data_IF_503781307810
#
_entry.id   IF_503781307810
#
_cell.length_a   1.000
_cell.length_b   1.000
_cell.length_c   1.000
_cell.angle_alpha   90.00
_cell.angle_beta   90.00
_cell.angle_gamma   90.00
#
_symmetry.space_group_name_H-M   'P 1'
#
loop_
_entity.id
_entity.type
_entity.pdbx_description
1 polymer ?
#
# COMPACT_ATOMS: atom_id res chain seq x y z
N UNK A 1 22.50 15.98 -10.92
CA UNK A 1 22.47 16.83 -9.64
C UNK A 1 21.56 16.46 -8.81
N UNK A 2 20.34 15.83 -9.21
CA UNK A 2 18.98 16.07 -7.83
C UNK A 2 19.47 14.51 -7.31
N UNK A 3 19.24 13.45 -8.36
CA UNK A 3 19.89 12.12 -7.99
C UNK A 3 21.14 11.61 -7.04
N UNK A 4 22.24 12.70 -7.28
CA UNK A 4 23.21 12.72 -6.77
C UNK A 4 23.32 12.88 -5.16
N UNK A 5 22.59 14.77 -5.27
CA UNK A 5 22.48 14.84 -3.57
C UNK A 5 21.41 14.13 -3.09
N UNK A 6 20.32 13.08 -3.78
CA UNK A 6 19.63 11.88 -2.65
C UNK A 6 20.24 11.12 -2.12
N UNK A 7 21.20 10.52 -3.15
CA UNK A 7 22.00 9.08 -2.82
C UNK A 7 22.72 9.68 -2.11
N UNK A 8 23.69 10.73 -1.94
CA UNK A 8 24.97 11.52 -0.87
C UNK A 8 24.08 11.73 0.53
N UNK A 9 22.94 11.88 0.50
CA UNK A 9 21.83 12.21 1.55
C UNK A 9 21.42 10.70 2.26
N UNK A 10 21.81 9.36 1.48
CA UNK A 10 21.54 8.25 2.14
C UNK A 10 20.20 7.36 1.39
N UNK A 11 20.21 8.13 0.24
CA UNK A 11 18.56 7.35 -0.03
C UNK A 11 18.93 6.06 -0.46
N UNK A 12 17.85 4.78 -0.39
CA UNK A 12 18.25 3.74 -0.47
C UNK A 12 17.68 2.86 -2.83
N UNK A 13 16.76 4.39 -2.57
CA UNK A 13 16.74 4.06 -4.12
C UNK A 13 15.82 5.98 -4.45
N UNK A 14 15.73 5.89 -5.68
CA UNK A 14 15.63 7.21 -6.36
C UNK A 14 13.94 6.80 -7.49
N UNK A 15 13.13 7.68 -6.89
CA UNK A 15 11.65 7.61 -7.75
C UNK A 15 11.67 8.89 -8.52
N UNK A 16 11.06 9.06 -9.85
CA UNK A 16 11.04 9.75 -10.51
C UNK A 16 9.84 10.30 -10.89
N UNK A 17 8.64 10.80 -11.32
CA UNK A 17 7.37 11.50 -11.62
C UNK A 17 7.04 10.85 -13.52
N UNK A 18 8.58 10.85 -14.18
CA UNK A 18 8.44 10.73 -15.76
C UNK A 18 9.37 9.08 -15.61
N UNK A 19 9.83 9.16 -16.84
CA UNK A 19 10.85 8.39 -17.84
C UNK A 19 11.74 8.91 -18.05
N UNK A 20 13.37 9.18 -17.52
CA UNK A 20 14.20 10.50 -18.49
C UNK A 20 15.36 8.82 -18.18
N UNK A 21 15.44 8.61 -19.68
CA UNK A 21 16.77 7.59 -19.64
C UNK A 21 18.03 8.03 -19.44
N UNK A 22 18.15 9.28 -19.52
CA UNK A 22 19.61 9.89 -19.00
C UNK A 22 19.60 9.88 -17.59
N UNK A 23 18.26 10.61 -16.91
CA UNK A 23 18.38 10.03 -15.03
C UNK A 23 18.87 8.46 -14.99
N UNK A 24 17.82 7.50 -15.50
CA UNK A 24 17.87 6.33 -15.31
C UNK A 24 19.53 5.57 -15.65
N UNK A 25 20.06 6.03 -17.03
CA UNK A 25 21.62 5.79 -16.89
C UNK A 25 22.40 6.14 -15.79
N UNK A 26 22.47 7.58 -15.47
CA UNK A 26 22.99 8.08 -14.67
C UNK A 26 22.98 7.49 -13.23
N UNK A 27 22.28 6.85 -12.72
CA UNK A 27 21.62 6.20 -11.37
C UNK A 27 22.05 5.03 -10.90
N UNK A 28 21.68 4.54 -12.57
CA UNK A 28 22.47 2.70 -12.33
C UNK A 28 23.46 2.51 -12.58
N UNK A 29 24.59 3.85 -13.58
CA UNK A 29 25.53 3.41 -13.25
C UNK A 29 26.70 3.88 -12.13
N UNK A 30 25.81 4.76 -10.95
CA UNK A 30 26.66 5.02 -9.84
C UNK A 30 25.57 3.94 -8.56
N UNK A 31 25.60 2.24 -9.21
CA UNK A 31 25.25 1.71 -8.43
C UNK A 31 23.60 1.78 -7.97
N UNK A 32 22.89 2.98 -8.14
CA UNK A 32 21.57 3.10 -7.03
C UNK A 32 20.70 2.39 -7.99
N UNK A 33 19.63 2.08 -7.16
CA UNK A 33 18.17 2.03 -7.54
C UNK A 33 17.48 2.81 -8.18
N UNK A 34 17.02 2.64 -9.30
CA UNK A 34 15.93 3.43 -10.05
C UNK A 34 14.56 3.08 -10.38
N UNK A 35 13.58 3.77 -9.87
CA UNK A 35 12.33 3.72 -10.42
C UNK A 35 11.78 4.74 -10.57
N UNK A 36 11.60 4.68 -12.55
CA UNK A 36 11.15 5.80 -13.13
C UNK A 36 9.27 5.85 -13.40
N UNK A 37 8.81 7.15 -13.11
CA UNK A 37 7.45 7.14 -13.66
C UNK A 37 7.25 6.60 -15.32
N UNK A 38 6.42 5.77 -15.00
CA UNK A 38 6.00 5.29 -16.82
C UNK A 38 4.57 5.22 -16.81
N UNK A 39 3.90 5.07 -18.10
CA UNK A 39 2.33 5.09 -18.04
C UNK A 39 1.95 4.23 -19.63
N UNK A 40 3.03 3.89 -20.00
CA UNK A 40 2.88 2.97 -21.23
C UNK A 40 3.70 2.01 -21.48
N UNK A 41 3.45 0.76 -21.93
CA UNK A 41 4.26 -0.55 -22.26
C UNK A 41 5.69 -0.11 -22.77
N UNK A 42 5.66 1.09 -23.83
CA UNK A 42 7.18 0.74 -24.24
C UNK A 42 8.39 2.03 -23.21
N UNK A 43 7.92 2.89 -22.51
CA UNK A 43 8.03 3.20 -21.12
C UNK A 43 9.04 2.02 -20.74
N UNK A 44 7.72 1.48 -20.01
CA UNK A 44 8.15 0.47 -19.37
C UNK A 44 9.20 -0.67 -19.84
N UNK A 45 9.01 -1.24 -20.80
CA UNK A 45 10.23 -2.05 -21.70
C UNK A 45 11.78 -1.66 -21.86
N UNK A 46 11.79 0.08 -22.07
CA UNK A 46 12.85 0.68 -22.50
C UNK A 46 13.63 0.60 -21.09
N UNK A 47 12.54 1.46 -19.72
CA UNK A 47 13.15 1.19 -18.35
C UNK A 47 14.10 -0.36 -17.82
N UNK A 48 13.14 -1.31 -18.22
CA UNK A 48 13.42 -2.61 -18.01
C UNK A 48 14.73 -3.24 -18.59
N UNK A 49 14.82 -2.56 -19.73
CA UNK A 49 15.64 -2.87 -21.38
C UNK A 49 17.24 -2.26 -20.39
N UNK A 50 17.06 -0.82 -19.68
CA UNK A 50 17.87 -0.28 -18.87
C UNK A 50 18.56 -0.69 -17.67
N UNK A 51 17.80 -2.08 -17.49
CA UNK A 51 18.26 -2.47 -16.25
C UNK A 51 17.71 -2.11 -14.72
N UNK A 52 16.33 -0.78 -15.32
CA UNK A 52 15.71 -0.74 -13.84
C UNK A 52 14.37 -2.13 -13.60
N UNK A 53 14.94 -2.58 -12.47
CA UNK A 53 14.39 -3.61 -11.57
C UNK A 53 12.92 -3.45 -10.90
N UNK A 54 11.88 -2.38 -11.01
CA UNK A 54 10.83 -1.61 -10.53
C UNK A 54 10.17 -0.52 -10.90
N UNK A 55 9.35 -0.61 -10.90
CA UNK A 55 9.10 0.62 -12.35
C UNK A 55 7.71 1.44 -11.33
N UNK A 56 7.64 2.94 -11.42
CA UNK A 56 6.76 3.30 -11.21
C UNK A 56 5.60 3.64 -11.74
N UNK A 57 4.28 3.09 -11.53
CA UNK A 57 3.26 3.39 -12.29
C UNK A 57 2.49 4.83 -12.23
N UNK A 58 2.52 6.10 -12.59
CA UNK A 58 2.09 7.25 -12.60
C UNK A 58 1.81 8.06 -13.70
N UNK A 59 0.54 8.34 -13.38
CA UNK A 59 -0.63 8.35 -12.48
C UNK A 59 -1.30 7.00 -12.35
N UNK A 60 -1.69 6.75 -11.42
CA UNK A 60 -2.25 5.04 -11.63
C UNK A 60 -3.67 5.11 -12.05
N UNK A 61 -4.75 5.50 -11.29
CA UNK A 61 -5.80 5.60 -11.61
C UNK A 61 -6.11 6.27 -13.06
N UNK A 62 -5.88 7.44 -13.40
CA UNK A 62 -5.87 8.22 -14.34
C UNK A 62 -5.28 7.23 -15.77
N UNK A 63 -4.42 6.58 -15.73
CA UNK A 63 -4.02 5.75 -16.60
C UNK A 63 -4.52 4.13 -16.67
N UNK A 64 -5.63 3.84 -16.28
CA UNK A 64 -6.66 3.19 -16.29
C UNK A 64 -6.45 2.00 -15.07
N UNK A 65 -5.73 2.60 -13.82
CA UNK A 65 -6.09 1.91 -12.65
C UNK A 65 -4.66 0.03 -12.77
N UNK A 66 -5.80 -0.46 -12.33
CA UNK A 66 -4.76 -1.80 -11.66
C UNK A 66 -5.21 -2.78 -13.23
N UNK A 67 -6.34 -2.41 -13.41
CA UNK A 67 -6.98 -3.29 -14.76
C UNK A 67 -5.46 -3.03 -16.19
N UNK A 68 -5.05 -1.52 -16.23
CA UNK A 68 -3.77 -1.16 -17.18
C UNK A 68 -3.20 -2.52 -17.38
N UNK A 69 -2.51 -2.53 -15.85
CA UNK A 69 -1.59 -2.73 -15.38
C UNK A 69 -1.43 -4.52 -15.76
N UNK A 70 -2.55 -5.10 -15.66
CA UNK A 70 -2.95 -6.61 -15.45
C UNK A 70 -2.81 -6.64 -17.41
N UNK A 71 -3.43 -5.75 -18.22
CA UNK A 71 -3.06 -6.01 -19.52
C UNK A 71 -1.54 -6.06 -19.59
N UNK A 72 -0.98 -4.93 -19.76
CA UNK A 72 0.28 -5.10 -19.90
C UNK A 72 0.96 -6.00 -19.04
N UNK A 73 0.97 -6.17 -17.84
CA UNK A 73 1.53 -7.43 -17.05
C UNK A 73 1.73 -8.94 -17.89
N UNK A 74 0.70 -8.85 -18.57
CA UNK A 74 0.41 -10.00 -19.38
C UNK A 74 2.05 -10.52 -20.21
N UNK A 75 1.75 -9.30 -20.85
CA UNK A 75 3.34 -9.28 -21.77
C UNK A 75 4.34 -9.20 -21.05
N UNK A 76 4.74 -8.26 -20.28
CA UNK A 76 6.19 -7.82 -19.48
C UNK A 76 5.80 -8.67 -18.23
N UNK A 77 5.90 -10.31 -18.30
CA UNK A 77 6.18 -10.55 -16.92
C UNK A 77 6.64 -10.24 -15.54
N UNK A 78 8.12 -10.07 -16.33
CA UNK A 78 9.01 -9.22 -15.19
C UNK A 78 8.58 -8.29 -14.66
N UNK A 79 7.85 -7.55 -15.14
CA UNK A 79 7.63 -6.21 -14.81
C UNK A 79 7.35 -6.32 -12.92
N UNK A 80 7.42 -5.10 -12.59
CA UNK A 80 7.30 -4.98 -10.92
C UNK A 80 6.95 -3.55 -10.54
N UNK A 81 5.58 -2.95 -9.77
CA UNK A 81 5.29 -1.68 -10.24
C UNK A 81 5.06 -1.09 -8.54
N UNK A 82 5.66 0.24 -8.37
CA UNK A 82 4.95 0.98 -7.02
C UNK A 82 3.98 1.70 -8.15
N UNK A 83 2.48 1.54 -7.17
CA UNK A 83 1.53 2.38 -7.94
C UNK A 83 1.01 3.37 -7.66
N UNK A 84 1.24 5.10 -7.85
CA UNK A 84 0.79 6.13 -7.19
C UNK A 84 -0.02 6.65 -8.08
N UNK A 85 -0.93 7.92 -6.92
CA UNK A 85 -1.80 9.33 -8.18
C UNK A 85 -2.85 8.33 -8.53
N UNK A 86 -4.31 8.41 -7.13
CA UNK A 86 -5.20 8.00 -7.04
C UNK A 86 -5.33 7.05 -5.97
N UNK A 87 -3.93 6.39 -5.68
CA UNK A 87 -4.56 5.37 -4.50
C UNK A 87 -5.24 6.10 -3.35
N UNK A 88 -5.78 5.33 -2.94
CA UNK A 88 -6.24 5.14 -1.52
C UNK A 88 -7.14 4.41 -0.69
N UNK A 89 -7.79 4.54 0.38
CA UNK A 89 -8.15 3.19 1.17
C UNK A 89 -9.61 2.40 0.87
N UNK A 90 -10.09 2.93 -0.14
CA UNK A 90 -11.31 1.93 -1.42
C UNK A 90 -10.41 1.24 -2.26
N UNK A 91 -9.11 1.49 -2.95
CA UNK A 91 -8.42 0.62 -4.04
C UNK A 91 -7.47 0.17 -3.68
N UNK A 92 -6.81 0.52 -2.58
CA UNK A 92 -4.95 -0.42 -1.98
C UNK A 92 -5.56 -1.74 -2.22
N UNK A 93 -6.40 -2.22 -1.59
CA UNK A 93 -6.13 -4.06 -1.76
C UNK A 93 -6.59 -4.37 -3.12
N UNK A 94 -7.09 -3.33 -3.98
CA UNK A 94 -7.04 -3.87 -5.76
C UNK A 94 -5.77 -3.67 -6.46
N UNK A 95 -5.01 -3.33 -5.99
CA UNK A 95 -3.84 -3.01 -6.32
C UNK A 95 -2.76 -4.21 -5.59
N UNK A 96 -2.80 -4.20 -4.53
CA UNK A 96 -1.53 -5.06 -3.52
C UNK A 96 -2.57 -6.64 -3.73
N UNK A 97 -3.62 -6.80 -4.53
CA UNK A 97 -3.54 -8.21 -4.50
C UNK A 97 -3.21 -8.54 -6.19
N UNK A 98 -2.86 -8.14 -6.51
CA UNK A 98 -1.97 -7.90 -8.16
C UNK A 98 -0.37 -8.57 -7.74
N UNK A 99 -0.04 -9.70 -8.06
CA UNK A 99 1.30 -10.23 -7.63
C UNK A 99 2.31 -9.37 -8.21
N UNK A 100 2.39 -8.55 -9.41
CA UNK A 100 3.38 -7.50 -10.23
C UNK A 100 3.51 -6.18 -9.21
N UNK A 101 2.66 -6.14 -8.29
CA UNK A 101 2.59 -4.73 -7.60
C UNK A 101 3.22 -4.79 -6.18
N UNK A 102 3.96 -4.66 -5.82
CA UNK A 102 5.26 -4.60 -4.39
C UNK A 102 4.89 -3.39 -2.96
N UNK A 103 4.19 -2.40 -4.07
CA UNK A 103 3.91 -1.22 -3.16
C UNK A 103 2.77 -0.11 -3.44
N UNK A 104 2.45 0.01 -3.19
CA UNK A 104 1.58 1.69 -3.43
C UNK A 104 1.61 2.68 -2.56
N UNK A 105 1.61 4.27 -3.51
CA UNK A 105 1.65 5.35 -2.55
C UNK A 105 0.55 6.15 -3.00
N UNK A 106 0.40 6.65 -1.59
CA UNK A 106 -0.77 8.01 -1.69
C UNK A 106 -0.51 8.78 -0.97
N UNK A 107 -1.64 10.55 -0.93
CA UNK A 107 -1.50 11.36 -0.07
C UNK A 107 -2.71 11.06 1.21
N UNK A 108 -3.75 10.19 1.00
CA UNK A 108 -5.00 10.46 1.58
C UNK A 108 -4.50 10.46 2.89
N UNK A 109 -3.68 9.33 3.53
CA UNK A 109 -3.41 9.59 4.98
C UNK A 109 -2.31 10.83 5.55
N UNK A 110 -1.81 11.52 4.55
CA UNK A 110 -1.12 12.41 4.91
C UNK A 110 -1.11 13.90 3.77
N UNK A 111 -2.24 14.40 4.29
CA UNK A 111 -2.60 15.06 3.04
C UNK A 111 -2.28 16.35 3.74
N UNK A 112 -2.21 17.75 3.08
CA UNK A 112 -1.25 18.85 2.91
C UNK A 112 -1.96 20.00 3.61
N UNK A 113 -3.13 19.34 3.79
CA UNK A 113 -3.90 20.75 4.51
C UNK A 113 -4.10 20.55 6.09
N UNK A 114 -3.80 18.57 6.55
CA UNK A 114 -3.88 18.04 7.78
C UNK A 114 -2.46 18.29 8.60
N UNK A 115 -1.06 18.51 7.55
CA UNK A 115 0.00 18.63 7.74
C UNK A 115 -0.07 20.07 7.78
N UNK A 116 -0.61 21.33 7.31
CA UNK A 116 -0.82 22.93 7.61
C UNK A 116 -1.30 23.05 9.00
N UNK A 117 -2.18 22.33 9.12
CA UNK A 117 -3.13 22.36 10.68
C UNK A 117 -1.96 21.67 11.86
N UNK A 118 -1.10 21.44 11.51
CA UNK A 118 -0.59 20.67 12.64
C UNK A 118 -1.04 19.22 13.32
N UNK A 119 -2.48 18.99 12.75
CA UNK A 119 -3.32 17.58 13.52
C UNK A 119 -2.56 16.44 12.87
N UNK A 120 -1.16 15.99 13.71
CA UNK A 120 -0.72 14.71 13.63
C UNK A 120 -1.65 13.59 14.50
N UNK A 121 -2.41 13.67 15.31
CA UNK A 121 -3.22 13.09 15.63
C UNK A 121 -4.19 12.04 14.38
N UNK A 122 -4.68 13.16 13.69
CA UNK A 122 -5.25 12.78 12.36
C UNK A 122 -4.62 12.03 11.70
N UNK A 123 -3.40 11.98 11.40
CA UNK A 123 -2.27 11.84 10.39
C UNK A 123 -1.84 10.12 11.26
N UNK A 124 -1.99 10.11 12.55
CA UNK A 124 -1.76 8.97 12.90
C UNK A 124 -2.54 7.70 13.14
N UNK A 125 -3.80 8.42 12.55
CA UNK A 125 -5.22 7.85 13.13
C UNK A 125 -5.23 7.28 11.32
N UNK A 126 -5.14 8.10 10.26
CA UNK A 126 -4.98 7.81 8.97
C UNK A 126 -4.07 6.74 8.53
N UNK A 127 -2.89 7.32 9.06
CA UNK A 127 -1.91 5.77 8.65
C UNK A 127 -2.40 4.57 9.38
N UNK A 128 -2.62 4.57 10.88
CA UNK A 128 -2.80 3.42 11.04
C UNK A 128 -3.95 2.79 10.14
N UNK A 129 -5.72 3.83 9.88
CA UNK A 129 -6.28 3.07 8.72
C UNK A 129 -5.68 2.36 7.71
N UNK A 130 -4.74 3.03 6.81
CA UNK A 130 -4.91 2.81 5.32
C UNK A 130 -3.69 1.22 5.92
N UNK A 131 -2.65 1.06 6.92
CA UNK A 131 -2.35 -0.49 7.41
C UNK A 131 -3.03 -1.17 7.35
N UNK A 132 -4.21 -1.40 8.58
CA UNK A 132 -5.43 -1.59 8.68
C UNK A 132 -5.43 -2.41 7.66
N UNK A 133 -6.23 -1.58 6.73
CA UNK A 133 -7.05 -1.74 5.15
C UNK A 133 -5.61 -2.62 4.29
N UNK A 134 -4.61 -1.97 4.14
CA UNK A 134 -3.87 -2.83 3.69
C UNK A 134 -3.24 -4.72 4.13
N UNK A 135 -3.78 -5.15 5.08
CA UNK A 135 -3.45 -5.85 5.90
C UNK A 135 -4.82 -6.85 5.34
N UNK A 136 -5.79 -6.18 5.71
CA UNK A 136 -7.07 -6.79 5.24
C UNK A 136 -7.76 -7.69 6.82
N UNK A 137 -6.98 -7.55 8.03
CA UNK A 137 -6.81 -8.03 9.09
C UNK A 137 -8.24 -7.58 9.56
N UNK A 138 -9.07 -8.32 9.76
CA UNK A 138 -10.79 -8.64 10.51
C UNK A 138 -10.73 -9.32 11.50
N UNK A 139 -10.70 -8.85 12.69
CA UNK A 139 -11.23 -9.46 13.68
C UNK A 139 -12.94 -10.20 13.94
N UNK A 140 -12.63 -11.64 13.00
CA UNK A 140 -13.98 -12.28 13.16
C UNK A 140 -14.81 -12.99 14.41
N UNK A 141 -13.64 -13.91 15.29
CA UNK A 141 -14.42 -13.93 16.31
C UNK A 141 -13.06 -13.97 17.58
N UNK A 142 -13.62 -14.27 18.18
CA UNK A 142 -12.71 -14.54 19.38
C UNK A 142 -12.87 -16.13 20.45
N UNK A 143 -12.56 -17.14 20.40
CA UNK A 143 -12.85 -18.61 20.65
C UNK A 143 -11.91 -18.27 21.99
N UNK A 144 -13.04 -18.59 23.30
CA UNK A 144 -12.55 -18.86 24.34
C UNK A 144 -13.11 -19.93 25.36
N UNK A 145 -12.89 -21.04 25.82
CA UNK A 145 -13.66 -21.96 26.48
C UNK A 145 -13.71 -21.70 27.69
N UNK A 146 -14.93 -22.02 28.16
CA UNK A 146 -15.14 -21.70 29.76
C UNK A 146 -16.03 -23.14 30.30
N UNK A 147 -15.92 -23.26 31.61
CA UNK A 147 -16.53 -24.56 32.34
C UNK A 147 -17.80 -24.43 32.54
N UNK A 148 -18.43 -23.12 32.30
CA UNK A 148 -19.54 -23.55 31.91
C UNK A 148 -20.48 -21.79 31.39
N UNK A 149 -21.59 -21.67 30.87
CA UNK A 149 -22.42 -20.78 30.40
C UNK A 149 -22.17 -19.31 30.99
N UNK A 150 -22.56 -19.72 32.49
CA UNK A 150 -22.46 -18.22 33.39
C UNK A 150 -21.28 -17.46 32.95
N UNK A 151 -20.12 -17.83 33.34
CA UNK A 151 -18.30 -17.91 32.71
C UNK A 151 -18.61 -17.03 31.15
N UNK A 152 -18.54 -18.28 30.70
CA UNK A 152 -18.75 -17.64 29.39
C UNK A 152 -19.37 -16.22 28.99
N UNK A 153 -21.14 -15.84 29.16
CA UNK A 153 -21.30 -14.66 29.56
C UNK A 153 -20.56 -13.82 30.05
N UNK A 154 -19.98 -13.49 31.40
CA UNK A 154 -19.39 -12.83 32.01
C UNK A 154 -18.17 -12.30 31.36
N UNK A 155 -17.52 -13.25 30.71
CA UNK A 155 -16.44 -12.80 29.92
C UNK A 155 -16.54 -12.34 28.26
N UNK A 156 -17.67 -12.55 27.90
CA UNK A 156 -18.11 -12.32 26.45
C UNK A 156 -19.06 -11.05 26.64
N UNK A 157 -19.38 -10.56 27.77
CA UNK A 157 -19.61 -9.05 28.07
C UNK A 157 -18.75 -8.34 28.42
N UNK A 158 -17.69 -8.68 29.10
CA UNK A 158 -16.32 -7.86 29.07
C UNK A 158 -15.54 -7.73 28.23
N UNK A 159 -15.25 -8.21 27.16
CA UNK A 159 -14.92 -8.25 25.96
C UNK A 159 -15.44 -7.44 24.75
N UNK A 160 -16.81 -7.80 25.19
CA UNK A 160 -17.71 -6.88 23.96
C UNK A 160 -17.91 -5.61 24.36
N UNK A 161 -17.42 -5.13 25.31
CA UNK A 161 -17.55 -4.59 26.67
C UNK A 161 -16.06 -3.44 26.16
N UNK A 162 -15.19 -4.06 26.15
CA UNK A 162 -13.75 -3.36 25.93
C UNK A 162 -13.40 -3.31 24.86
N UNK A 163 -13.91 -3.64 23.57
CA UNK A 163 -14.39 -3.80 22.52
C UNK A 163 -15.10 -2.65 21.53
N UNK A 164 -15.89 -2.04 22.08
CA UNK A 164 -17.51 -1.97 21.81
C UNK A 164 -18.27 -2.68 20.79
N UNK A 165 -18.77 -4.31 20.83
CA UNK A 165 -18.93 -5.29 20.14
C UNK A 165 -20.33 -5.52 21.03
N UNK A 166 -21.18 -6.17 20.47
CA UNK A 166 -22.49 -6.48 20.43
C UNK A 166 -21.87 -8.37 20.86
N UNK A 167 -22.71 -8.71 22.24
CA UNK A 167 -22.66 -9.98 23.11
C UNK A 167 -24.31 -10.57 22.54
N UNK A 168 -24.09 -11.67 21.66
CA UNK A 168 -25.04 -12.38 21.24
C UNK A 168 -24.98 -13.92 21.60
N UNK A 169 -26.08 -14.76 22.31
CA UNK A 169 -26.02 -16.08 22.74
C UNK A 169 -26.35 -16.69 20.98
N UNK A 170 -25.27 -17.74 20.75
CA UNK A 170 -25.50 -18.72 19.99
C UNK A 170 -26.10 -20.14 20.34
N UNK A 171 -26.28 -21.05 19.77
CA UNK A 171 -26.92 -22.45 19.72
C UNK A 171 -25.87 -23.31 20.74
N UNK A 172 -24.76 -22.96 20.34
CA UNK A 172 -23.48 -23.99 21.09
C UNK A 172 -22.44 -22.63 21.46
N UNK A 173 -22.50 -21.36 21.54
CA UNK A 173 -21.66 -20.68 21.78
C UNK A 173 -21.83 -19.05 21.57
N UNK A 174 -21.37 -18.51 22.68
CA UNK A 174 -21.66 -17.04 22.86
C UNK A 174 -20.32 -15.97 21.79
N UNK A 175 -21.07 -15.28 20.80
CA UNK A 175 -20.34 -14.49 20.11
C UNK A 175 -20.47 -12.94 20.78
N UNK A 176 -19.12 -12.52 20.44
CA UNK A 176 -18.78 -10.98 21.13
C UNK A 176 -18.47 -10.17 19.34
#
# INVERSE_FOLDING_TARGET
EQADRAMAAGASFIVAPGFDPEVCKHVIDKGGIMMPGTCSAGEMQQAMNMGCEALKFFPAEANGGVGMLKNIGAALKGARWMCTGGVNAKNVNDYLGYDQIFAVGGTWMCKSDVIKAGDWAKITAQSKEAVDTMLGLKLLHVGINTENEEEAMKLANLIGSLLNMKVAPGNSSIFV
#
